data_IF_541102331376
#
_entry.id   IF_541102331376
#
_cell.length_a   1.000
_cell.length_b   1.000
_cell.length_c   1.000
_cell.angle_alpha   90.00
_cell.angle_beta   90.00
_cell.angle_gamma   90.00
#
_symmetry.space_group_name_H-M   'P 1'
#
loop_
_entity.id
_entity.type
_entity.pdbx_description
1 polymer ?
#
# COMPACT_ATOMS: atom_id res chain seq x y z
N UNK A 1 -37.84 -49.00 47.42
CA UNK A 1 -38.12 -50.07 46.05
C UNK A 1 -37.71 -49.32 44.83
N UNK A 2 -37.41 -49.51 43.68
CA UNK A 2 -36.73 -49.50 42.22
C UNK A 2 -37.40 -48.50 41.28
N UNK A 3 -36.74 -48.15 40.92
CA UNK A 3 -36.91 -47.41 39.24
C UNK A 3 -37.72 -45.82 38.94
N UNK A 4 -37.55 -45.30 37.39
CA UNK A 4 -36.97 -45.69 37.00
C UNK A 4 -36.50 -43.82 36.13
N UNK A 5 -34.90 -43.69 35.55
CA UNK A 5 -34.72 -42.52 34.74
C UNK A 5 -35.57 -42.04 33.81
N UNK A 6 -35.56 -40.84 33.33
CA UNK A 6 -35.98 -40.26 32.15
C UNK A 6 -35.24 -38.62 31.94
N UNK A 7 -34.06 -39.11 31.16
CA UNK A 7 -33.28 -37.72 30.35
C UNK A 7 -34.50 -37.06 29.83
N UNK A 8 -34.02 -35.89 29.43
CA UNK A 8 -34.72 -34.89 28.62
C UNK A 8 -34.37 -34.85 27.09
N UNK A 9 -34.84 -34.21 26.19
CA UNK A 9 -34.14 -32.92 25.37
C UNK A 9 -35.06 -31.50 24.79
N UNK A 10 -34.83 -30.75 25.49
CA UNK A 10 -33.71 -29.86 24.80
C UNK A 10 -34.77 -28.70 23.59
N UNK A 11 -34.51 -27.36 24.45
CA UNK A 11 -34.80 -26.03 23.59
C UNK A 11 -34.32 -26.67 21.70
N UNK A 12 -35.44 -25.82 21.00
CA UNK A 12 -35.38 -26.19 19.42
C UNK A 12 -35.29 -24.42 18.84
N UNK A 13 -33.99 -23.51 19.34
CA UNK A 13 -34.25 -22.15 18.57
C UNK A 13 -32.77 -22.30 17.83
N UNK A 14 -32.25 -22.86 17.24
CA UNK A 14 -31.33 -22.52 16.39
C UNK A 14 -31.69 -21.84 14.50
N UNK A 15 -32.05 -20.53 15.08
CA UNK A 15 -31.72 -19.83 13.24
C UNK A 15 -30.27 -19.73 12.95
N UNK A 16 -30.19 -20.48 12.26
CA UNK A 16 -28.51 -20.72 11.61
C UNK A 16 -28.55 -19.36 11.13
N UNK A 17 -28.35 -18.27 12.03
CA UNK A 17 -27.43 -17.36 11.07
C UNK A 17 -26.25 -17.73 9.83
N UNK A 18 -26.30 -18.04 9.20
CA UNK A 18 -25.40 -18.14 7.76
C UNK A 18 -24.99 -16.45 7.64
N UNK A 19 -24.35 -16.34 8.95
CA UNK A 19 -23.33 -14.78 8.56
C UNK A 19 -22.66 -15.35 7.22
N UNK A 20 -22.50 -14.88 6.18
CA UNK A 20 -21.52 -15.02 5.22
C UNK A 20 -20.48 -14.16 5.58
N UNK A 21 -19.86 -14.14 5.93
CA UNK A 21 -18.38 -13.59 5.87
C UNK A 21 -17.83 -13.21 4.48
N UNK A 22 -18.54 -12.01 4.22
CA UNK A 22 -17.99 -11.58 2.90
C UNK A 22 -16.73 -10.94 3.23
N UNK A 23 -15.58 -11.35 2.57
CA UNK A 23 -14.44 -10.64 2.48
C UNK A 23 -14.07 -9.38 2.31
N UNK A 24 -14.34 -8.65 3.17
CA UNK A 24 -14.40 -7.43 3.64
C UNK A 24 -13.56 -7.03 2.40
N UNK A 25 -14.12 -5.88 1.89
CA UNK A 25 -13.27 -5.06 0.45
C UNK A 25 -12.29 -4.48 1.52
N UNK A 26 -10.69 -5.32 1.48
CA UNK A 26 -9.80 -4.63 2.58
C UNK A 26 -9.91 -3.17 2.43
N UNK A 27 -10.49 -2.38 3.53
CA UNK A 27 -9.64 -0.88 3.65
C UNK A 27 -8.30 -1.08 3.57
N UNK A 28 -7.74 -0.54 3.03
CA UNK A 28 -6.16 -0.56 2.62
C UNK A 28 -5.39 0.27 3.65
N UNK A 29 -4.14 -0.48 4.11
CA UNK A 29 -3.82 -0.76 5.63
C UNK A 29 -2.85 0.40 5.64
N UNK A 30 -2.54 1.36 6.47
CA UNK A 30 -1.09 1.77 6.75
C UNK A 30 0.01 1.06 6.89
N UNK A 31 0.81 1.24 5.96
CA UNK A 31 2.04 0.71 6.13
C UNK A 31 3.11 1.30 7.62
N UNK A 32 4.21 0.58 7.81
CA UNK A 32 5.06 0.79 8.68
C UNK A 32 6.47 1.38 7.64
N UNK A 33 7.43 1.79 8.56
CA UNK A 33 8.60 2.46 7.60
C UNK A 33 9.02 0.85 7.11
N UNK A 34 9.33 -0.18 7.61
CA UNK A 34 10.27 -0.90 7.02
C UNK A 34 9.05 -1.83 5.73
N UNK A 35 7.92 -1.84 5.93
CA UNK A 35 6.83 -2.69 4.90
C UNK A 35 7.13 -1.28 3.89
N UNK A 36 7.16 -0.07 4.34
CA UNK A 36 7.20 0.87 2.90
C UNK A 36 9.03 0.82 1.97
N UNK A 37 9.52 0.24 2.50
CA UNK A 37 10.81 0.04 2.20
C UNK A 37 10.99 -0.96 1.47
N UNK A 38 10.31 -2.33 1.96
CA UNK A 38 10.06 -3.87 1.23
C UNK A 38 8.99 -3.41 0.04
N UNK A 39 8.28 -2.79 -0.07
CA UNK A 39 7.52 -1.94 -1.22
C UNK A 39 8.46 -1.64 -2.25
N UNK A 40 8.85 -0.68 -2.38
CA UNK A 40 9.75 0.44 -3.21
C UNK A 40 10.95 0.31 -3.09
N UNK A 41 12.22 -0.45 -2.49
CA UNK A 41 13.52 -1.08 -2.92
C UNK A 41 13.25 -2.04 -3.24
N UNK A 42 14.49 -1.74 -5.02
CA UNK A 42 14.62 -2.64 -5.87
C UNK A 42 12.86 -2.94 -7.15
N UNK A 43 11.97 -1.72 -6.77
CA UNK A 43 10.84 -1.33 -7.99
C UNK A 43 10.83 0.04 -8.20
N UNK A 44 10.08 -0.06 -9.32
CA UNK A 44 9.52 1.19 -10.01
C UNK A 44 7.68 1.37 -9.46
N UNK A 45 7.88 2.84 -9.38
CA UNK A 45 6.14 3.31 -9.51
C UNK A 45 5.98 4.19 -10.89
N UNK A 46 5.40 4.17 -11.36
CA UNK A 46 4.45 4.67 -12.55
C UNK A 46 3.97 6.33 -12.17
N UNK A 47 4.32 7.33 -12.70
CA UNK A 47 2.92 8.46 -12.51
C UNK A 47 2.97 9.33 -13.89
N UNK A 48 1.93 9.04 -14.13
CA UNK A 48 1.26 9.50 -15.56
C UNK A 48 1.76 11.36 -15.56
N UNK A 49 1.81 11.79 -14.39
CA UNK A 49 1.97 13.02 -14.41
C UNK A 49 3.47 13.33 -14.65
N UNK A 50 4.41 12.55 -14.51
CA UNK A 50 5.71 12.73 -14.24
C UNK A 50 6.65 11.97 -14.25
N UNK A 51 6.34 11.07 -14.75
CA UNK A 51 6.85 10.05 -15.45
C UNK A 51 7.11 8.35 -14.40
N UNK A 52 8.48 8.16 -14.25
CA UNK A 52 8.87 7.07 -13.78
C UNK A 52 9.52 7.41 -12.35
N UNK A 53 9.51 6.27 -11.35
CA UNK A 53 10.61 6.56 -10.37
C UNK A 53 11.09 5.35 -10.21
N UNK A 54 12.46 4.85 -10.01
CA UNK A 54 13.01 3.55 -9.49
C UNK A 54 13.39 4.05 -8.39
N UNK A 55 13.62 3.40 -7.50
CA UNK A 55 14.04 2.58 -5.96
C UNK A 55 15.03 2.12 -5.60
N UNK A 56 16.40 2.54 -6.29
CA UNK A 56 17.55 1.59 -6.51
C UNK A 56 17.77 0.74 -4.96
N UNK A 57 17.88 1.75 -3.73
CA UNK A 57 18.51 1.31 -2.42
C UNK A 57 17.31 2.29 -1.65
N UNK A 58 17.57 1.78 -0.17
CA UNK A 58 17.52 2.74 0.72
C UNK A 58 18.34 4.30 1.16
N UNK A 59 17.38 5.23 0.76
CA UNK A 59 17.71 6.55 0.69
C UNK A 59 17.95 7.35 -0.66
N UNK A 60 17.92 6.92 -1.82
CA UNK A 60 18.30 6.95 -3.16
C UNK A 60 16.24 6.93 -3.81
N UNK A 61 16.08 7.72 -5.04
CA UNK A 61 15.42 7.34 -6.08
C UNK A 61 15.95 8.01 -7.32
N UNK A 62 15.53 7.49 -7.96
CA UNK A 62 15.83 8.25 -9.93
C UNK A 62 14.85 8.47 -10.19
N UNK A 63 14.14 9.79 -10.43
CA UNK A 63 12.96 10.19 -11.48
C UNK A 63 13.69 10.37 -13.03
N UNK A 64 12.61 9.68 -13.67
CA UNK A 64 12.97 9.39 -15.54
C UNK A 64 11.63 10.02 -15.79
N UNK A 65 11.75 11.35 -15.73
CA UNK A 65 10.65 12.15 -16.61
C UNK A 65 10.33 11.99 -17.99
N UNK A 66 9.37 12.53 -18.59
CA UNK A 66 8.93 12.36 -19.97
C UNK A 66 9.50 12.88 -20.70
N UNK A 67 10.57 13.92 -20.80
CA UNK A 67 11.54 14.84 -21.03
C UNK A 67 12.48 14.31 -21.36
N UNK A 68 12.61 12.89 -20.51
CA UNK A 68 14.20 12.19 -20.95
C UNK A 68 15.38 12.45 -20.12
N UNK A 69 14.86 13.15 -18.88
CA UNK A 69 15.53 13.84 -18.11
C UNK A 69 15.73 13.25 -16.72
N UNK A 70 16.86 12.45 -16.35
CA UNK A 70 17.09 12.14 -15.10
C UNK A 70 17.82 12.65 -13.52
N UNK A 71 16.39 12.81 -12.90
CA UNK A 71 16.96 13.06 -11.52
C UNK A 71 16.96 11.71 -10.19
N UNK A 72 17.96 12.40 -9.65
CA UNK A 72 18.21 11.74 -8.49
C UNK A 72 17.90 12.58 -7.59
N UNK A 73 16.48 11.83 -6.63
CA UNK A 73 16.75 12.44 -5.13
C UNK A 73 16.45 11.69 -3.89
N UNK A 74 16.25 12.14 -3.00
CA UNK A 74 16.71 11.22 -1.84
C UNK A 74 15.09 10.83 -1.14
N UNK A 75 15.03 9.80 -0.49
CA UNK A 75 13.77 9.14 0.29
C UNK A 75 13.94 8.89 0.96
N UNK A 76 12.98 8.40 2.38
CA UNK A 76 12.93 7.87 3.47
C UNK A 76 11.89 7.25 4.07
N UNK A 77 11.84 6.53 4.72
CA UNK A 77 10.86 6.26 5.61
C UNK A 77 10.71 6.31 7.07
N UNK A 78 9.96 6.86 7.75
CA UNK A 78 9.96 7.07 9.40
C UNK A 78 8.38 7.19 10.25
N UNK A 79 8.27 6.24 11.16
CA UNK A 79 7.13 6.43 11.69
C UNK A 79 6.04 5.99 10.95
N UNK A 80 5.98 5.03 10.01
CA UNK A 80 4.71 4.75 8.84
C UNK A 80 4.48 5.86 8.06
N UNK A 81 5.47 7.04 8.02
CA UNK A 81 5.41 8.18 7.04
C UNK A 81 6.16 8.20 5.61
N UNK A 82 6.52 7.94 4.92
CA UNK A 82 7.38 8.39 3.61
C UNK A 82 7.58 9.92 3.18
N UNK A 83 9.00 9.99 3.13
CA UNK A 83 9.40 11.57 2.73
C UNK A 83 10.20 11.60 1.32
N UNK A 84 10.23 12.36 1.24
CA UNK A 84 11.24 12.73 0.14
C UNK A 84 11.74 14.59 0.14
N UNK A 85 13.53 14.61 -0.45
CA UNK A 85 13.28 16.18 -0.69
C UNK A 85 13.07 16.87 -1.85
N UNK A 86 12.21 15.92 -2.53
CA UNK A 86 11.38 16.80 -3.76
C UNK A 86 9.80 15.42 -3.86
N UNK A 87 9.24 16.94 -4.38
CA UNK A 87 7.94 16.66 -4.40
C UNK A 87 7.04 16.35 -3.47
N UNK A 88 5.65 15.75 -3.60
CA UNK A 88 4.53 16.53 -2.81
C UNK A 88 4.97 15.63 -1.63
N UNK A 89 5.32 14.94 -1.21
CA UNK A 89 5.52 14.05 0.61
C UNK A 89 6.72 14.99 0.55
N UNK A 90 7.73 16.23 0.23
CA UNK A 90 9.11 16.70 0.99
C UNK A 90 8.16 17.50 2.36
N UNK A 91 7.29 18.07 1.96
CA UNK A 91 6.29 19.00 3.47
C UNK A 91 5.18 18.05 4.00
N UNK A 92 6.15 17.80 5.27
CA UNK A 92 5.23 17.02 6.84
C UNK A 92 5.06 15.37 6.29
N UNK A 93 5.39 14.86 5.20
CA UNK A 93 5.26 13.59 4.96
C UNK A 93 4.26 13.17 4.23
N UNK A 94 4.40 11.62 3.39
CA UNK A 94 3.37 11.36 3.23
C UNK A 94 2.71 9.85 3.85
N UNK A 95 1.65 9.50 4.49
CA UNK A 95 0.69 8.22 4.74
C UNK A 95 1.12 7.60 3.82
N UNK A 96 1.49 6.24 3.83
CA UNK A 96 1.48 5.52 2.95
C UNK A 96 0.17 4.41 3.32
N UNK A 97 -0.72 4.18 2.39
CA UNK A 97 -1.44 2.96 2.92
C UNK A 97 -1.47 1.95 1.62
N UNK A 98 -1.41 -0.13 1.45
CA UNK A 98 -1.34 -0.60 0.20
C UNK A 98 -2.85 -0.84 0.04
N UNK A 99 -2.98 -1.38 -1.26
CA UNK A 99 -4.11 -2.13 -1.73
C UNK A 99 -3.26 -3.16 -2.82
N UNK A 100 -3.22 -4.21 -2.56
CA UNK A 100 -2.92 -4.94 -3.18
C UNK A 100 -0.95 -4.92 -3.96
N UNK A 101 -0.93 -4.37 -4.88
CA UNK A 101 0.10 -3.98 -5.56
C UNK A 101 0.32 -2.20 -5.87
N UNK A 102 -0.86 -1.42 -5.54
CA UNK A 102 -1.30 -0.21 -5.22
C UNK A 102 -0.56 0.32 -4.04
N UNK A 103 0.16 1.74 -4.39
CA UNK A 103 0.22 2.60 -2.60
C UNK A 103 -0.35 3.92 -2.80
N UNK A 104 -1.09 4.37 -1.68
CA UNK A 104 -1.39 5.58 -2.14
C UNK A 104 -0.66 6.60 -0.99
N UNK A 105 -0.59 7.65 -1.64
CA UNK A 105 0.68 8.57 -0.92
C UNK A 105 -0.20 9.87 -0.63
N UNK A 106 -0.78 9.72 1.13
CA UNK A 106 -1.41 11.10 1.11
C UNK A 106 -1.20 12.06 2.05
N UNK A 107 -0.90 13.24 1.92
CA UNK A 107 -0.67 14.19 3.19
C UNK A 107 -1.86 14.33 4.31
N UNK A 108 -1.72 15.07 5.87
CA UNK A 108 -2.62 15.05 6.11
C UNK A 108 -3.35 16.32 6.47
N UNK A 109 -2.83 17.27 5.23
CA UNK A 109 -3.37 18.56 4.69
C UNK A 109 -4.28 18.53 3.37
N UNK A 110 -4.49 16.90 3.11
CA UNK A 110 -5.07 17.16 1.88
C UNK A 110 -4.84 17.41 0.73
N UNK A 111 -3.55 18.28 0.39
CA UNK A 111 -2.63 19.13 -0.87
C UNK A 111 -2.35 17.97 -1.63
N UNK A 112 -2.19 16.62 -0.86
CA UNK A 112 -1.39 16.02 -1.85
C UNK A 112 -1.93 14.17 -1.94
N UNK A 113 -2.45 13.62 -2.36
CA UNK A 113 -3.24 12.27 -2.72
C UNK A 113 -2.68 11.81 -3.58
N UNK A 114 -2.32 10.55 -4.06
CA UNK A 114 -1.86 10.13 -4.68
C UNK A 114 -1.46 8.45 -4.89
N UNK A 115 -2.22 7.85 -6.25
CA UNK A 115 -2.22 6.42 -6.03
C UNK A 115 -1.26 6.14 -6.97
N UNK A 116 -0.25 5.25 -7.06
CA UNK A 116 0.31 4.76 -7.71
C UNK A 116 0.70 3.08 -7.89
N UNK A 117 1.09 2.47 -8.67
CA UNK A 117 1.37 1.34 -8.91
C UNK A 117 2.46 1.01 -8.92
N UNK A 118 3.29 -0.68 -7.92
CA UNK A 118 4.54 -0.90 -8.03
C UNK A 118 4.76 -1.68 -8.90
N UNK A 119 5.99 -1.20 -9.78
CA UNK A 119 6.15 -2.75 -10.72
C UNK A 119 7.31 -3.09 -10.21
N UNK A 120 7.25 -4.10 -10.33
CA UNK A 120 9.04 -5.09 -9.82
C UNK A 120 9.74 -4.91 -10.91
N UNK A 121 11.30 -4.88 -10.74
CA UNK A 121 12.39 -4.23 -10.61
C UNK A 121 12.13 -2.57 -11.42
N UNK A 122 13.67 -3.09 -11.65
CA UNK A 122 13.80 -1.23 -12.58
C UNK A 122 12.83 -0.88 -14.23
N UNK A 123 11.26 -0.80 -13.81
CA UNK A 123 10.79 -0.88 -15.39
C UNK A 123 10.77 0.66 -15.75
N UNK A 124 11.35 1.50 -15.40
CA UNK A 124 11.57 2.98 -15.90
C UNK A 124 12.95 2.80 -16.99
N UNK A 125 14.20 2.46 -16.83
CA UNK A 125 14.99 1.65 -17.99
C UNK A 125 14.42 1.26 -19.23
N UNK A 126 13.11 0.28 -19.07
CA UNK A 126 12.96 -0.35 -19.94
C UNK A 126 12.22 0.34 -21.01
N UNK A 127 11.72 1.66 -21.08
CA UNK A 127 11.19 2.65 -21.98
C UNK A 127 9.63 2.19 -21.73
N UNK A 128 9.70 1.39 -20.72
CA UNK A 128 7.94 2.08 -20.26
C UNK A 128 7.15 3.05 -20.07
N UNK A 129 7.75 4.30 -20.42
CA UNK A 129 7.26 5.52 -20.83
C UNK A 129 6.19 5.50 -21.87
N UNK A 130 5.95 4.65 -22.75
CA UNK A 130 5.46 4.79 -23.82
C UNK A 130 3.97 4.06 -24.20
N UNK A 131 2.95 4.11 -23.55
CA UNK A 131 1.47 3.50 -24.16
C UNK A 131 0.56 4.11 -23.62
#
# INVERSE_FOLDING_TARGET
MLQRSKIGPRWGLALLALAATLPSRGLAEPLDAQAIGNRLIGNSILNPSFGCVHYPDAGHALLYRLDGTIERYRWWSEGGRYFSDTGGCALGGCRVTADGRQLRFSRDDGLYDRTVEVIRGNACEAGLMTT
#
